data_IF_910106572782
#
_entry.id   IF_910106572782
#
_cell.length_a   1.000
_cell.length_b   1.000
_cell.length_c   1.000
_cell.angle_alpha   90.00
_cell.angle_beta   90.00
_cell.angle_gamma   90.00
#
_symmetry.space_group_name_H-M   'P 1'
#
loop_
_entity.id
_entity.type
_entity.pdbx_description
1 polymer ?
#
# COMPACT_ATOMS: atom_id res chain seq x y z
N UNK A 1 -12.08 -26.04 -5.00
CA UNK A 1 -12.99 -25.38 -3.72
C UNK A 1 -12.16 -25.69 -2.31
N UNK A 2 -10.97 -23.88 -1.94
CA UNK A 2 -10.88 -25.10 -0.77
C UNK A 2 -11.10 -24.99 0.81
N UNK A 3 -11.31 -26.15 1.51
CA UNK A 3 -12.29 -26.48 2.53
C UNK A 3 -11.93 -24.78 3.87
N UNK A 4 -12.83 -24.43 4.03
CA UNK A 4 -12.93 -22.97 5.18
C UNK A 4 -12.04 -23.87 6.12
N UNK A 5 -11.20 -23.19 6.50
CA UNK A 5 -10.21 -23.83 8.22
C UNK A 5 -11.61 -23.49 8.92
N UNK A 6 -11.36 -24.56 9.73
CA UNK A 6 -12.44 -25.05 11.06
C UNK A 6 -11.80 -24.03 11.81
N UNK A 7 -12.60 -23.57 13.27
CA UNK A 7 -12.23 -22.75 14.10
C UNK A 7 -11.32 -23.28 14.85
N UNK A 8 -11.42 -23.95 15.68
CA UNK A 8 -9.89 -24.30 15.54
C UNK A 8 -8.59 -24.18 14.78
N UNK A 9 -8.91 -24.22 13.68
CA UNK A 9 -7.83 -23.83 12.97
C UNK A 9 -7.44 -22.72 12.64
N UNK A 10 -8.44 -21.91 13.52
CA UNK A 10 -8.39 -20.31 13.23
C UNK A 10 -7.42 -19.33 13.51
N UNK A 11 -6.48 -18.99 13.44
CA UNK A 11 -5.18 -18.42 14.02
C UNK A 11 -6.09 -16.86 14.20
N UNK A 12 -6.11 -16.46 15.65
CA UNK A 12 -6.53 -15.03 16.11
C UNK A 12 -5.33 -14.33 16.45
N UNK A 13 -5.22 -13.14 15.95
CA UNK A 13 -4.42 -12.01 16.22
C UNK A 13 -4.01 -11.54 17.68
N UNK A 14 -3.03 -12.05 18.34
CA UNK A 14 -3.19 -11.74 19.91
C UNK A 14 -3.19 -9.68 19.90
N UNK A 15 -3.79 -9.44 20.77
CA UNK A 15 -3.49 -7.83 20.67
C UNK A 15 -2.32 -7.80 21.75
N UNK A 16 -1.42 -7.47 20.96
CA UNK A 16 0.11 -7.26 21.73
C UNK A 16 1.18 -6.07 21.07
N UNK A 17 2.14 -5.33 21.72
CA UNK A 17 2.86 -4.16 21.04
C UNK A 17 3.28 -5.18 20.25
N UNK A 18 3.57 -3.99 18.67
CA UNK A 18 4.49 -4.26 17.56
C UNK A 18 6.09 -4.72 18.17
N UNK A 19 6.54 -5.60 17.92
CA UNK A 19 8.00 -5.54 18.59
C UNK A 19 8.97 -4.39 17.06
N UNK A 20 10.05 -3.72 17.91
CA UNK A 20 10.60 -2.59 16.99
C UNK A 20 11.86 -2.92 16.36
N UNK A 21 12.25 -4.22 16.35
CA UNK A 21 13.08 -4.95 15.19
C UNK A 21 12.21 -5.23 14.21
N UNK A 22 10.98 -5.19 13.95
CA UNK A 22 9.67 -5.83 12.91
C UNK A 22 9.47 -4.26 12.36
N UNK A 23 10.01 -3.41 13.02
CA UNK A 23 9.41 -1.44 12.66
C UNK A 23 10.24 -1.27 11.19
N UNK A 24 9.52 -0.56 10.34
CA UNK A 24 10.30 -0.23 9.00
C UNK A 24 10.60 1.08 9.67
N UNK A 25 12.07 0.99 9.10
CA UNK A 25 12.87 2.33 8.85
C UNK A 25 12.53 3.17 7.39
N UNK A 26 12.04 4.59 7.71
CA UNK A 26 12.11 4.99 6.42
C UNK A 26 13.60 6.10 6.24
N UNK A 27 13.93 5.65 5.55
CA UNK A 27 15.39 6.68 5.17
C UNK A 27 15.04 7.17 3.56
N UNK A 28 16.10 8.52 3.94
CA UNK A 28 15.48 9.49 2.39
C UNK A 28 17.36 9.59 2.05
N UNK A 29 17.76 8.50 1.27
CA UNK A 29 19.12 8.59 0.96
C UNK A 29 19.83 9.81 0.03
N UNK A 30 18.76 10.21 -0.52
CA UNK A 30 18.82 11.22 -1.39
C UNK A 30 17.99 12.62 -1.81
N UNK A 31 18.15 14.12 -1.36
CA UNK A 31 17.24 14.86 -1.58
C UNK A 31 16.43 14.66 -2.49
N UNK A 32 14.99 14.42 -2.36
CA UNK A 32 13.81 14.20 -3.35
C UNK A 32 13.73 15.70 -4.22
N UNK A 33 14.46 16.93 -3.97
CA UNK A 33 14.33 18.09 -4.32
C UNK A 33 14.91 18.23 -5.83
N UNK A 34 16.28 17.08 -5.85
CA UNK A 34 17.14 17.54 -6.94
C UNK A 34 16.77 16.89 -8.22
N UNK A 35 15.53 15.86 -8.03
CA UNK A 35 14.70 15.61 -9.56
C UNK A 35 13.76 16.01 -9.75
N UNK A 36 13.34 17.77 -9.10
CA UNK A 36 12.42 17.92 -9.56
C UNK A 36 12.59 18.91 -10.89
N UNK A 37 11.57 18.99 -12.44
CA UNK A 37 11.60 19.65 -12.79
C UNK A 37 11.38 21.44 -12.77
N UNK A 38 12.02 22.24 -13.36
CA UNK A 38 11.76 23.73 -13.29
C UNK A 38 10.32 23.90 -13.79
N UNK A 39 9.86 24.97 -13.11
CA UNK A 39 8.37 24.97 -13.06
C UNK A 39 8.80 26.52 -14.34
N UNK A 40 7.98 26.69 -15.29
CA UNK A 40 8.08 27.83 -16.30
C UNK A 40 6.74 29.03 -15.88
N UNK A 41 7.02 30.26 -15.82
CA UNK A 41 6.01 30.81 -14.55
C UNK A 41 4.90 31.25 -15.84
N UNK A 42 5.08 30.84 -16.85
CA UNK A 42 3.87 30.82 -17.68
C UNK A 42 3.91 29.66 -18.47
N UNK A 43 2.95 28.55 -17.64
CA UNK A 43 2.80 27.23 -18.10
C UNK A 43 1.76 27.26 -20.03
N UNK A 44 2.07 25.93 -20.49
CA UNK A 44 1.69 25.73 -21.72
C UNK A 44 0.38 25.42 -21.60
N UNK A 45 -0.79 25.97 -22.13
CA UNK A 45 -1.94 25.06 -22.19
C UNK A 45 -1.94 23.57 -22.35
N UNK A 46 -3.17 22.74 -21.61
CA UNK A 46 -2.85 22.04 -21.16
C UNK A 46 -3.43 20.40 -22.62
N UNK A 47 -1.90 20.30 -22.92
CA UNK A 47 -2.38 18.74 -24.00
C UNK A 47 -2.39 17.61 -23.44
N UNK A 48 -3.72 16.59 -23.86
CA UNK A 48 -3.81 15.66 -23.26
C UNK A 48 -2.52 14.25 -23.78
N UNK A 49 -1.92 13.72 -22.96
CA UNK A 49 -0.72 12.56 -23.10
C UNK A 49 -1.13 11.16 -22.97
N UNK A 50 -0.77 10.41 -23.62
CA UNK A 50 -1.19 8.66 -23.19
C UNK A 50 -1.48 8.97 -22.11
N UNK A 51 -1.12 8.99 -21.35
CA UNK A 51 -0.95 8.54 -19.69
C UNK A 51 -2.34 9.54 -19.32
N UNK A 52 -2.18 11.34 -19.34
CA UNK A 52 -3.16 12.27 -18.55
C UNK A 52 -4.15 12.40 -20.07
N UNK A 53 -5.35 11.78 -20.26
CA UNK A 53 -5.99 11.99 -20.91
C UNK A 53 -6.97 13.31 -20.58
N UNK A 54 -7.90 13.99 -21.39
CA UNK A 54 -8.57 15.06 -21.04
C UNK A 54 -10.16 14.11 -20.27
N UNK A 55 -10.53 13.05 -20.58
CA UNK A 55 -11.70 12.33 -19.51
C UNK A 55 -10.36 12.20 -18.16
N UNK A 56 -9.33 11.85 -18.07
CA UNK A 56 -8.55 11.44 -16.37
C UNK A 56 -8.78 12.90 -15.89
N UNK A 57 -8.11 13.82 -16.83
CA UNK A 57 -8.02 15.49 -16.21
C UNK A 57 -9.51 15.87 -15.89
N UNK A 58 -10.63 15.22 -15.97
CA UNK A 58 -12.33 16.17 -15.92
C UNK A 58 -12.06 14.96 -14.33
N UNK A 59 -12.06 14.00 -14.38
CA UNK A 59 -12.15 13.12 -13.01
C UNK A 59 -11.61 13.55 -12.02
N UNK A 60 -10.13 14.10 -11.96
CA UNK A 60 -9.87 14.83 -11.39
C UNK A 60 -10.47 16.18 -10.18
N UNK A 61 -11.48 16.72 -10.98
CA UNK A 61 -12.01 18.34 -10.71
C UNK A 61 -10.99 18.80 -9.76
N UNK A 62 -9.91 19.33 -10.52
CA UNK A 62 -9.08 20.20 -9.44
C UNK A 62 -9.43 21.16 -8.95
N UNK A 63 -10.18 22.03 -9.33
CA UNK A 63 -10.95 23.31 -9.13
C UNK A 63 -12.91 23.13 -9.09
N UNK A 64 -12.82 21.84 -8.33
CA UNK A 64 -14.28 21.78 -7.83
C UNK A 64 -15.33 23.32 -7.39
N UNK A 65 -14.32 23.54 -6.32
CA UNK A 65 -14.79 24.79 -5.55
C UNK A 65 -14.57 25.99 -5.90
N UNK A 66 -13.96 26.63 -7.08
CA UNK A 66 -13.57 27.45 -7.88
C UNK A 66 -12.38 28.12 -6.53
N UNK A 67 -11.65 27.40 -6.08
CA UNK A 67 -10.87 28.18 -4.84
C UNK A 67 -9.58 28.19 -5.75
N UNK A 68 -9.03 27.88 -6.71
CA UNK A 68 -8.06 28.48 -8.01
C UNK A 68 -8.36 29.52 -8.97
N UNK A 69 -7.10 29.93 -9.30
CA UNK A 69 -7.52 30.72 -10.17
C UNK A 69 -6.63 30.51 -11.98
N UNK A 70 -7.44 30.60 -12.66
CA UNK A 70 -7.46 30.26 -14.07
C UNK A 70 -6.00 29.58 -14.51
N UNK A 71 -5.06 30.72 -14.14
CA UNK A 71 -3.73 30.53 -14.14
C UNK A 71 -2.98 29.54 -13.43
N UNK A 72 -3.76 29.58 -11.94
CA UNK A 72 -2.98 28.16 -11.28
C UNK A 72 -3.68 27.10 -11.45
N UNK A 73 -4.83 26.77 -12.09
CA UNK A 73 -5.19 25.70 -12.55
C UNK A 73 -4.74 25.16 -13.57
N UNK A 74 -3.84 26.09 -14.34
CA UNK A 74 -3.28 25.64 -15.63
C UNK A 74 -1.76 25.34 -15.08
N UNK A 75 -0.84 25.89 -14.00
CA UNK A 75 -0.34 25.64 -13.47
C UNK A 75 -0.21 24.15 -12.81
N UNK A 76 -1.35 23.81 -12.42
CA UNK A 76 -1.33 22.64 -11.95
C UNK A 76 -1.74 21.64 -12.78
N UNK A 77 -2.48 21.75 -14.11
CA UNK A 77 -2.43 20.86 -15.31
C UNK A 77 -0.85 20.48 -15.66
N UNK A 78 0.24 21.62 -15.53
CA UNK A 78 1.21 21.55 -16.16
C UNK A 78 2.45 20.97 -15.08
N UNK A 79 2.29 20.87 -13.83
CA UNK A 79 2.91 20.41 -13.01
C UNK A 79 2.35 18.61 -13.28
N UNK A 80 0.93 18.14 -13.13
CA UNK A 80 0.78 16.79 -13.23
C UNK A 80 1.26 16.63 -14.64
N UNK A 81 0.98 17.07 -15.80
CA UNK A 81 1.95 16.66 -16.86
C UNK A 81 3.63 15.91 -16.85
N UNK A 82 4.45 16.90 -16.37
CA UNK A 82 5.67 16.77 -15.76
C UNK A 82 6.00 15.65 -14.71
N UNK A 83 4.99 15.58 -14.16
CA UNK A 83 5.04 14.05 -13.39
C UNK A 83 3.84 13.09 -13.84
N UNK A 84 3.92 12.93 -15.08
CA UNK A 84 2.87 12.01 -15.66
C UNK A 84 2.71 10.48 -15.13
N UNK A 85 4.38 10.52 -15.24
CA UNK A 85 4.82 8.74 -14.67
C UNK A 85 4.88 8.48 -13.16
N UNK A 86 4.57 9.42 -12.26
CA UNK A 86 4.29 9.07 -10.65
C UNK A 86 2.61 8.98 -10.51
N UNK A 87 1.75 9.10 -11.71
CA UNK A 87 0.50 9.02 -11.34
C UNK A 87 -0.12 7.60 -12.01
N UNK A 88 -0.67 6.36 -11.19
CA UNK A 88 -0.89 5.62 -11.87
C UNK A 88 -2.20 5.11 -11.51
N UNK A 89 -3.03 4.94 -13.18
CA UNK A 89 -4.25 4.81 -13.50
C UNK A 89 -4.92 3.62 -13.71
N UNK A 90 -3.91 2.48 -14.00
CA UNK A 90 -3.65 1.16 -14.09
C UNK A 90 -3.03 0.35 -13.33
N UNK A 91 -3.25 -0.70 -12.93
CA UNK A 91 -2.58 -1.61 -11.61
C UNK A 91 -1.10 -1.90 -12.71
N UNK A 92 -0.76 -1.59 -13.91
CA UNK A 92 0.26 -1.45 -14.50
C UNK A 92 1.36 -0.47 -14.19
N UNK A 93 0.77 0.72 -14.14
CA UNK A 93 1.43 1.54 -13.71
C UNK A 93 1.76 1.48 -12.08
N UNK A 94 1.32 0.72 -11.14
CA UNK A 94 2.05 0.37 -9.16
C UNK A 94 3.28 0.04 -9.91
N UNK A 95 3.76 1.11 -9.16
CA UNK A 95 4.87 1.27 -8.57
C UNK A 95 5.25 0.35 -7.40
N UNK A 96 6.83 -0.11 -7.44
CA UNK A 96 7.29 -0.47 -6.24
C UNK A 96 7.79 0.24 -5.15
N UNK A 97 7.54 0.11 -4.34
CA UNK A 97 8.75 1.09 -3.24
C UNK A 97 10.35 0.51 -3.53
N UNK A 98 11.66 1.33 -3.80
CA UNK A 98 12.54 1.54 -3.82
C UNK A 98 13.28 0.65 -2.03
N UNK A 99 14.02 -0.34 -1.87
CA UNK A 99 14.55 -0.87 -0.79
C UNK A 99 15.20 0.30 -0.15
N UNK A 100 16.02 1.19 -0.95
CA UNK A 100 17.19 1.68 -0.31
C UNK A 100 16.16 3.08 0.51
N UNK A 101 14.90 3.19 0.27
CA UNK A 101 13.97 4.15 1.14
C UNK A 101 13.22 3.15 1.92
N UNK A 102 12.87 2.13 2.68
CA UNK A 102 12.07 1.44 3.28
C UNK A 102 13.20 -0.07 3.57
N UNK A 103 12.97 -0.43 5.22
CA UNK A 103 13.68 -1.53 5.23
C UNK A 103 12.61 -2.56 4.88
N UNK A 104 12.93 -3.92 4.86
CA UNK A 104 12.02 -4.89 4.56
C UNK A 104 11.01 -5.27 5.79
N UNK A 105 9.41 -5.16 5.08
CA UNK A 105 8.04 -5.42 6.09
C UNK A 105 8.53 -6.58 6.92
N UNK A 106 8.85 -6.76 7.82
CA UNK A 106 8.87 -8.29 9.13
C UNK A 106 7.37 -8.35 9.44
N UNK A 107 6.95 -9.18 9.33
CA UNK A 107 5.84 -10.05 9.66
C UNK A 107 5.96 -10.51 11.43
N UNK A 108 5.68 -9.59 12.50
CA UNK A 108 6.01 -9.97 13.77
C UNK A 108 5.27 -11.62 13.93
N UNK A 109 5.72 -12.72 14.24
CA UNK A 109 5.44 -14.21 14.33
C UNK A 109 5.53 -14.08 16.64
N UNK A 110 3.88 -14.38 16.39
CA UNK A 110 4.23 -14.83 17.94
C UNK A 110 4.22 -16.53 18.15
N UNK A 111 4.97 -17.33 19.18
CA UNK A 111 5.21 -18.53 19.11
C UNK A 111 3.84 -19.53 19.37
N UNK A 112 3.27 -19.91 18.22
CA UNK A 112 1.80 -20.85 18.35
C UNK A 112 2.28 -21.66 19.60
N UNK A 113 1.48 -22.12 20.37
CA UNK A 113 1.27 -22.94 21.77
C UNK A 113 0.03 -23.72 20.82
N UNK A 114 0.72 -24.68 20.46
CA UNK A 114 -0.19 -25.77 19.72
C UNK A 114 -1.16 -26.13 21.03
N UNK A 115 -2.91 -25.90 20.38
CA UNK A 115 -3.80 -26.23 21.26
C UNK A 115 -3.39 -27.72 21.96
N UNK A 116 -3.18 -28.18 23.09
CA UNK A 116 -2.98 -29.77 23.69
C UNK A 116 -4.63 -30.21 24.05
N UNK A 117 -4.73 -31.08 22.63
CA UNK A 117 -6.12 -31.83 22.45
C UNK A 117 -5.68 -32.71 24.07
N UNK A 118 -6.37 -32.05 24.88
CA UNK A 118 -6.42 -33.02 26.28
C UNK A 118 -6.55 -35.10 25.48
N UNK A 119 -6.19 -36.15 25.92
CA UNK A 119 -6.03 -37.18 25.18
C UNK A 119 -8.14 -37.93 25.14
N UNK A 120 -7.98 -38.14 24.08
CA UNK A 120 -9.45 -38.35 24.23
C UNK A 120 -9.92 -39.60 25.42
N UNK A 121 -10.77 -39.45 26.55
CA UNK A 121 -10.38 -40.53 27.69
C UNK A 121 -10.83 -42.02 26.56
N UNK A 122 -9.87 -42.81 26.68
CA UNK A 122 -10.73 -44.18 26.35
C UNK A 122 -11.34 -44.50 27.05
N UNK A 123 -12.51 -45.20 26.00
CA UNK A 123 -14.11 -45.42 26.63
C UNK A 123 -13.41 -46.76 27.27
N UNK A 124 -14.09 -46.93 28.58
CA UNK A 124 -14.12 -47.73 29.53
C UNK A 124 -13.98 -49.21 28.96
N UNK A 125 -14.36 -49.57 27.91
CA UNK A 125 -14.78 -51.31 27.63
C UNK A 125 -14.13 -51.16 26.67
N UNK A 126 -12.63 -50.46 26.36
CA UNK A 126 -11.48 -50.64 25.10
C UNK A 126 -10.34 -51.06 25.90
N UNK A 127 -10.02 -50.36 27.15
CA UNK A 127 -9.44 -50.26 28.12
C UNK A 127 -8.24 -51.21 28.51
N UNK A 128 -8.47 -52.21 28.13
CA UNK A 128 -8.01 -53.93 28.32
C UNK A 128 -7.26 -54.15 27.25
N UNK A 129 -7.77 -53.91 25.83
CA UNK A 129 -7.39 -53.92 24.50
C UNK A 129 -6.16 -52.83 23.90
N UNK A 130 -5.74 -52.04 24.92
CA UNK A 130 -4.85 -51.08 24.21
C UNK A 130 -3.58 -51.21 25.66
#
# INVERSE_FOLDING_TARGET
>A
FGVYKTVDKKVHPVSGTFPEEARVHRTIPVDPLLSLPELTPTPPDFEPTDKLTSERMEMLEVNHKGFLWPEEEKLFKWILRLNEDALAFTDQDRGTFSESYFTPYIIPTVPHKPWECRNLPIPPGIRTKV
#
